data_IF_828703835322
#
_entry.id   IF_828703835322
#
_cell.length_a   1.000
_cell.length_b   1.000
_cell.length_c   1.000
_cell.angle_alpha   90.00
_cell.angle_beta   90.00
_cell.angle_gamma   90.00
#
_symmetry.space_group_name_H-M   'P 1'
#
loop_
_entity.id
_entity.type
_entity.pdbx_description
1 polymer ?
#
# COMPACT_ATOMS: atom_id res chain seq x y z
N UNK A 1 16.71 -34.80 11.26
CA UNK A 1 17.00 -34.31 10.27
C UNK A 1 16.60 -35.01 8.96
N UNK A 2 16.24 -34.68 7.99
CA UNK A 2 15.68 -35.41 7.16
C UNK A 2 16.11 -35.36 5.60
N UNK A 3 17.19 -35.58 5.58
CA UNK A 3 18.40 -35.37 4.68
C UNK A 3 18.63 -36.78 4.08
N UNK A 4 18.48 -37.04 3.39
CA UNK A 4 18.68 -38.78 2.35
C UNK A 4 19.71 -38.75 1.38
N UNK A 5 20.75 -39.75 1.55
CA UNK A 5 21.75 -40.00 -0.09
C UNK A 5 20.96 -41.67 -0.22
N UNK A 6 20.86 -40.72 -2.13
CA UNK A 6 20.57 -41.69 -3.08
C UNK A 6 21.77 -41.74 -4.28
N UNK A 7 22.14 -43.28 -4.35
CA UNK A 7 22.77 -43.58 -5.52
C UNK A 7 22.19 -43.58 -7.18
N UNK A 8 22.92 -43.33 -7.79
CA UNK A 8 22.32 -42.76 -9.22
C UNK A 8 23.22 -44.19 -9.63
N UNK A 9 22.11 -44.15 -11.23
CA UNK A 9 22.55 -45.46 -11.86
C UNK A 9 24.48 -45.22 -12.53
N UNK A 10 24.96 -44.21 -12.33
CA UNK A 10 25.92 -44.08 -13.22
C UNK A 10 27.31 -43.87 -12.07
N UNK A 11 26.51 -44.17 -10.83
CA UNK A 11 27.58 -44.73 -9.77
C UNK A 11 27.65 -43.38 -8.46
N UNK A 12 27.53 -42.64 -9.06
CA UNK A 12 27.39 -40.80 -8.34
C UNK A 12 26.62 -40.58 -7.22
N UNK A 13 26.88 -40.14 -5.98
CA UNK A 13 26.03 -39.84 -5.18
C UNK A 13 24.88 -38.79 -4.93
N UNK A 14 24.05 -38.66 -5.23
CA UNK A 14 23.36 -37.28 -4.90
C UNK A 14 22.44 -37.36 -3.21
N UNK A 15 22.27 -36.32 -3.31
CA UNK A 15 21.49 -36.14 -1.43
C UNK A 15 20.28 -35.48 -1.80
N UNK A 16 19.19 -35.71 -1.23
CA UNK A 16 18.17 -35.00 -1.26
C UNK A 16 17.50 -35.11 0.16
N UNK A 17 16.06 -34.41 0.38
CA UNK A 17 15.56 -33.86 1.43
C UNK A 17 13.92 -33.80 1.16
N UNK A 18 13.56 -34.12 2.34
CA UNK A 18 11.57 -35.01 2.71
C UNK A 18 11.16 -34.29 3.78
N UNK A 19 10.73 -33.07 3.62
CA UNK A 19 9.52 -33.33 4.88
C UNK A 19 8.16 -33.34 4.28
N UNK A 20 7.46 -32.89 5.52
CA UNK A 20 5.78 -33.09 5.43
C UNK A 20 5.78 -31.57 5.73
N UNK A 21 5.01 -30.77 5.32
CA UNK A 21 4.48 -29.62 6.22
C UNK A 21 2.96 -30.20 6.91
N UNK A 22 3.02 -29.62 8.42
CA UNK A 22 2.01 -29.86 9.04
C UNK A 22 0.63 -29.40 8.70
N UNK A 23 0.56 -28.11 8.20
CA UNK A 23 -0.82 -27.59 7.84
C UNK A 23 -1.14 -28.02 6.73
N UNK A 24 -0.95 -28.17 5.38
CA UNK A 24 -1.52 -28.81 4.32
C UNK A 24 -1.81 -30.19 4.54
N UNK A 25 -0.49 -31.02 5.09
CA UNK A 25 -0.60 -31.96 5.11
C UNK A 25 0.41 -32.72 4.07
N UNK A 26 0.93 -31.82 3.07
CA UNK A 26 1.63 -31.86 2.11
C UNK A 26 3.21 -32.49 2.16
N UNK A 27 3.29 -33.85 1.33
CA UNK A 27 4.78 -34.05 1.33
C UNK A 27 5.63 -34.03 0.45
N UNK A 28 6.70 -33.37 0.73
CA UNK A 28 7.67 -32.81 -0.06
C UNK A 28 8.82 -33.53 -0.12
N UNK A 29 9.52 -33.97 -1.40
CA UNK A 29 10.43 -35.08 -1.05
C UNK A 29 11.70 -34.67 -2.57
N UNK A 30 12.44 -33.85 -2.51
CA UNK A 30 13.23 -33.27 -3.58
C UNK A 30 14.65 -34.27 -3.72
N UNK A 31 15.19 -34.47 -4.73
CA UNK A 31 16.76 -34.64 -4.79
C UNK A 31 17.37 -33.65 -5.05
N UNK A 32 18.55 -33.01 -4.51
CA UNK A 32 18.84 -31.96 -4.90
C UNK A 32 19.99 -32.28 -5.98
N UNK A 33 20.38 -32.10 -6.86
CA UNK A 33 20.92 -32.46 -7.92
C UNK A 33 21.99 -31.83 -8.26
N UNK A 34 22.76 -30.54 -7.59
CA UNK A 34 23.71 -29.64 -7.32
C UNK A 34 24.50 -30.15 -5.89
N UNK A 35 23.69 -31.13 -4.78
CA UNK A 35 24.49 -31.30 -3.70
C UNK A 35 25.52 -32.09 -3.64
N UNK A 36 26.89 -32.05 -3.39
CA UNK A 36 28.12 -32.69 -3.35
C UNK A 36 27.93 -33.06 -2.03
N UNK A 37 27.57 -32.29 -0.60
CA UNK A 37 27.46 -32.47 0.64
C UNK A 37 26.47 -32.91 1.44
N UNK A 38 26.33 -33.30 2.46
CA UNK A 38 25.18 -33.38 3.47
C UNK A 38 24.80 -31.95 3.80
N UNK A 39 25.39 -31.50 4.06
CA UNK A 39 25.28 -29.82 4.16
C UNK A 39 24.60 -28.89 3.38
N UNK A 40 24.81 -29.56 2.31
CA UNK A 40 24.73 -28.35 0.88
C UNK A 40 22.73 -29.00 0.62
N UNK A 41 22.63 -30.20 0.91
CA UNK A 41 21.03 -30.26 1.50
C UNK A 41 20.05 -30.02 2.00
N UNK A 42 20.81 -30.02 3.52
CA UNK A 42 20.09 -29.32 4.72
C UNK A 42 19.62 -28.00 4.56
N UNK A 43 20.77 -27.22 4.02
CA UNK A 43 20.55 -25.68 3.66
C UNK A 43 18.94 -25.67 2.43
N UNK A 44 19.41 -26.47 1.54
CA UNK A 44 18.28 -26.87 0.59
C UNK A 44 16.64 -26.98 1.44
N UNK A 45 16.81 -27.98 2.49
CA UNK A 45 15.88 -28.33 3.07
C UNK A 45 15.02 -26.57 3.89
N UNK A 46 16.13 -26.17 4.37
CA UNK A 46 15.68 -24.90 5.65
C UNK A 46 15.56 -24.01 4.50
N UNK A 47 15.61 -23.75 2.80
CA UNK A 47 15.29 -22.73 2.23
C UNK A 47 13.97 -22.91 1.84
N UNK A 48 13.67 -24.31 1.50
CA UNK A 48 12.55 -25.02 0.97
C UNK A 48 11.22 -24.55 2.04
N UNK A 49 11.84 -25.00 3.42
CA UNK A 49 10.64 -24.83 4.46
C UNK A 49 10.24 -23.17 4.63
N UNK A 50 11.75 -22.40 4.78
CA UNK A 50 11.64 -20.42 5.14
C UNK A 50 10.49 -20.65 3.29
N UNK A 51 10.32 -20.85 2.43
CA UNK A 51 9.92 -20.59 0.92
C UNK A 51 8.26 -20.70 1.44
N UNK A 52 7.72 -21.59 1.78
CA UNK A 52 6.71 -22.15 2.10
C UNK A 52 6.11 -21.43 3.28
N UNK A 53 7.20 -20.99 4.74
CA UNK A 53 6.94 -20.01 5.42
C UNK A 53 6.34 -18.65 5.17
N UNK A 54 7.54 -18.19 4.18
CA UNK A 54 6.95 -16.99 3.39
C UNK A 54 5.79 -16.62 2.97
N UNK A 55 5.38 -17.64 1.97
CA UNK A 55 4.58 -17.33 1.21
C UNK A 55 3.10 -17.85 2.00
N UNK A 56 3.21 -18.29 3.23
CA UNK A 56 2.05 -18.68 3.85
C UNK A 56 1.81 -17.46 4.58
N UNK A 57 3.38 -16.83 4.89
CA UNK A 57 2.88 -15.34 6.01
C UNK A 57 2.40 -14.21 5.02
N UNK A 58 2.24 -14.43 3.38
CA UNK A 58 1.88 -13.38 3.03
C UNK A 58 3.13 -12.30 2.61
N UNK A 59 4.54 -13.13 2.34
CA UNK A 59 5.74 -11.98 2.79
C UNK A 59 6.26 -12.81 1.46
N UNK A 60 5.15 -12.70 -0.15
CA UNK A 60 5.91 -12.64 -1.17
C UNK A 60 7.19 -11.58 -0.81
N UNK A 61 8.30 -11.96 -1.81
CA UNK A 61 8.84 -10.52 -1.96
C UNK A 61 7.99 -9.08 -2.96
N UNK A 62 6.90 -8.59 -2.61
CA UNK A 62 6.52 -8.03 -3.25
C UNK A 62 6.96 -6.66 -3.38
N UNK A 63 7.41 -6.42 -4.79
CA UNK A 63 8.81 -5.74 -5.47
C UNK A 63 9.36 -4.99 -4.51
N UNK A 64 10.23 -4.52 -4.37
CA UNK A 64 11.38 -3.25 -4.36
C UNK A 64 10.77 -2.30 -6.02
N UNK A 65 9.64 -2.08 -6.08
CA UNK A 65 9.18 -1.55 -6.79
C UNK A 65 9.42 0.11 -6.63
N UNK A 66 10.50 0.72 -7.13
CA UNK A 66 10.54 2.20 -6.84
C UNK A 66 9.20 3.46 -6.90
N UNK A 67 9.07 4.11 -5.82
CA UNK A 67 7.87 5.02 -6.20
C UNK A 67 8.03 5.45 -7.53
N UNK A 68 9.02 6.09 -8.21
CA UNK A 68 9.00 6.82 -9.57
C UNK A 68 8.50 5.56 -10.62
N UNK A 69 9.20 4.48 -10.34
CA UNK A 69 8.42 3.60 -11.70
C UNK A 69 6.69 3.46 -11.25
N UNK A 70 6.52 3.54 -10.04
CA UNK A 70 5.07 3.19 -10.33
C UNK A 70 3.96 4.61 -10.66
N UNK A 71 4.59 5.85 -10.64
CA UNK A 71 4.02 6.75 -10.49
C UNK A 71 4.26 6.75 -12.51
N UNK A 72 4.63 6.34 -12.79
CA UNK A 72 5.34 6.32 -14.84
C UNK A 72 4.07 5.50 -15.19
N UNK A 73 4.17 4.28 -14.72
CA UNK A 73 3.74 3.20 -15.49
C UNK A 73 2.78 2.82 -14.99
N UNK A 74 2.38 2.93 -14.00
CA UNK A 74 1.01 2.69 -13.48
C UNK A 74 -0.03 4.20 -13.35
N UNK A 75 0.21 4.63 -12.29
CA UNK A 75 -0.47 5.88 -11.52
C UNK A 75 -1.32 7.20 -12.81
N UNK A 76 0.15 7.14 -13.31
CA UNK A 76 -0.70 8.64 -14.47
C UNK A 76 -0.89 8.31 -15.89
N UNK A 77 -1.00 6.91 -16.30
CA UNK A 77 -1.81 6.34 -17.45
C UNK A 77 -3.30 6.60 -16.69
N UNK A 78 -3.11 5.50 -15.40
CA UNK A 78 -4.44 5.79 -14.88
C UNK A 78 -5.53 6.61 -14.49
N UNK A 79 -4.63 7.68 -14.07
CA UNK A 79 -5.26 8.65 -14.03
C UNK A 79 -5.58 9.71 -14.82
N UNK A 80 -5.07 9.86 -16.21
CA UNK A 80 -5.71 10.53 -17.18
C UNK A 80 -6.39 9.81 -17.66
N UNK A 81 -7.12 8.40 -18.00
CA UNK A 81 -8.07 7.88 -18.41
C UNK A 81 -9.39 7.78 -17.27
N UNK A 82 -8.90 7.77 -15.90
CA UNK A 82 -10.18 8.04 -15.22
C UNK A 82 -10.40 9.32 -14.12
N UNK A 83 -9.44 10.31 -14.30
CA UNK A 83 -9.89 11.30 -13.64
C UNK A 83 -9.75 12.69 -14.18
N UNK A 84 -10.82 13.63 -14.41
CA UNK A 84 -10.86 14.98 -14.96
C UNK A 84 -9.70 16.35 -14.33
N UNK A 85 -8.46 15.56 -13.29
CA UNK A 85 -7.74 16.50 -12.46
C UNK A 85 -6.32 16.13 -12.79
N UNK A 86 -6.55 15.06 -14.15
CA UNK A 86 -5.32 14.34 -14.23
C UNK A 86 -4.11 15.13 -14.63
N UNK A 87 -4.58 16.72 -15.41
CA UNK A 87 -3.02 17.52 -15.37
C UNK A 87 -2.85 18.28 -14.32
N UNK A 88 -3.79 18.37 -12.84
CA UNK A 88 -3.01 18.61 -11.64
C UNK A 88 -2.08 17.49 -11.35
N UNK A 89 -2.41 16.48 -11.18
CA UNK A 89 -1.73 15.18 -10.93
C UNK A 89 -0.24 14.93 -11.54
N UNK A 90 -0.12 15.14 -13.03
CA UNK A 90 1.03 15.19 -13.72
C UNK A 90 2.03 16.22 -13.38
N UNK A 91 1.55 17.64 -12.84
CA UNK A 91 2.72 18.86 -12.48
C UNK A 91 2.72 18.32 -11.11
N UNK A 92 2.19 17.47 -10.18
CA UNK A 92 2.62 17.14 -8.68
C UNK A 92 3.23 16.00 -8.76
N UNK A 93 3.15 15.20 -9.46
CA UNK A 93 4.38 13.67 -9.49
C UNK A 93 5.55 14.11 -9.51
N UNK A 94 6.12 14.55 -10.73
CA UNK A 94 7.53 14.96 -10.47
C UNK A 94 8.09 15.08 -9.01
N UNK A 95 6.99 16.04 -8.47
CA UNK A 95 8.13 16.89 -7.22
C UNK A 95 7.57 15.83 -6.01
N UNK A 96 7.02 14.82 -6.57
CA UNK A 96 6.46 13.67 -5.09
C UNK A 96 8.29 12.69 -5.62
N UNK A 97 7.80 12.55 -6.70
CA UNK A 97 9.22 11.67 -7.30
C UNK A 97 10.66 12.08 -7.09
N UNK A 98 10.86 13.47 -6.91
CA UNK A 98 12.29 13.93 -6.68
C UNK A 98 12.39 13.63 -4.86
N UNK A 99 11.48 14.20 -4.31
CA UNK A 99 11.60 13.85 -3.16
C UNK A 99 11.82 12.46 -2.40
N UNK A 100 10.87 11.32 -3.09
CA UNK A 100 11.28 10.07 -2.84
C UNK A 100 12.19 9.44 -3.09
N UNK A 101 12.89 9.71 -4.30
CA UNK A 101 13.82 9.46 -4.98
C UNK A 101 14.74 7.84 -4.49
N UNK A 102 14.96 7.13 -4.75
CA UNK A 102 15.48 5.75 -4.63
C UNK A 102 14.94 5.33 -3.42
N UNK A 103 13.69 5.49 -3.18
CA UNK A 103 12.69 4.73 -2.42
C UNK A 103 11.44 4.00 -3.02
N UNK A 104 11.89 2.69 -1.92
CA UNK A 104 10.85 1.90 -2.78
C UNK A 104 8.92 2.29 -1.94
N UNK A 105 7.81 1.57 -2.37
CA UNK A 105 6.42 2.09 -1.90
C UNK A 105 6.64 1.52 -0.33
N UNK A 106 7.18 0.40 -0.07
CA UNK A 106 7.27 -0.17 1.02
C UNK A 106 7.82 0.21 2.02
N UNK A 107 8.98 1.25 1.82
CA UNK A 107 10.24 1.77 2.85
C UNK A 107 9.30 3.00 2.90
N UNK A 108 8.28 3.73 2.47
CA UNK A 108 8.03 4.88 2.99
C UNK A 108 6.99 4.73 3.97
N UNK A 109 7.58 5.12 5.05
CA UNK A 109 6.98 5.23 6.41
C UNK A 109 5.95 6.85 6.46
N UNK A 110 4.92 6.36 7.61
CA UNK A 110 4.19 7.91 8.10
C UNK A 110 5.43 8.66 8.55
N UNK A 111 5.98 8.81 8.57
CA UNK A 111 6.85 9.64 9.77
C UNK A 111 7.76 10.22 8.38
N UNK A 112 8.19 9.76 6.97
CA UNK A 112 8.34 10.50 6.09
C UNK A 112 7.52 11.36 5.40
N UNK A 113 6.29 10.80 5.42
CA UNK A 113 5.70 11.46 4.87
C UNK A 113 4.95 12.95 5.69
N UNK A 114 5.17 12.87 7.01
CA UNK A 114 4.99 14.11 7.89
C UNK A 114 6.57 14.83 7.89
N UNK A 115 7.77 13.98 7.71
CA UNK A 115 8.80 14.76 7.25
C UNK A 115 8.50 16.10 5.98
N UNK A 116 7.98 15.13 5.07
CA UNK A 116 7.46 15.49 3.81
C UNK A 116 6.85 16.83 3.91
N UNK A 117 5.40 16.62 4.24
CA UNK A 117 5.01 17.72 5.45
C UNK A 117 5.13 18.97 5.95
N UNK A 118 6.33 18.69 6.58
CA UNK A 118 6.90 19.88 7.44
C UNK A 118 8.07 20.78 6.86
N UNK A 119 9.26 19.62 5.58
CA UNK A 119 9.44 20.43 4.80
C UNK A 119 9.12 21.22 3.62
N UNK A 120 7.75 21.00 2.98
CA UNK A 120 7.22 21.79 1.61
C UNK A 120 6.42 22.70 2.86
N UNK A 121 5.99 22.79 3.97
CA UNK A 121 5.69 24.16 4.86
C UNK A 121 6.71 25.32 4.92
N UNK A 122 7.69 24.43 5.39
CA UNK A 122 9.16 25.42 5.61
C UNK A 122 9.91 25.84 4.25
N UNK A 123 9.72 25.57 3.56
CA UNK A 123 10.34 25.18 1.78
C UNK A 123 9.51 26.80 0.94
N UNK A 124 10.35 28.25 1.42
CA UNK A 124 9.34 29.11 1.00
C UNK A 124 8.93 28.90 -0.93
N UNK A 125 8.08 29.77 -1.48
CA UNK A 125 8.12 29.48 -2.83
C UNK A 125 9.12 30.57 -3.57
N UNK A 126 9.49 30.09 -5.13
CA UNK A 126 10.09 31.00 -5.69
C UNK A 126 10.32 32.70 -5.36
N UNK A 127 8.60 33.10 -5.25
CA UNK A 127 8.60 34.36 -4.69
C UNK A 127 8.80 34.75 -3.13
N UNK A 128 9.65 33.96 -2.31
CA UNK A 128 9.71 34.68 -1.14
C UNK A 128 8.73 33.84 -0.07
N UNK A 129 7.56 33.68 -0.88
CA UNK A 129 6.37 33.57 0.27
C UNK A 129 6.24 32.22 0.48
N UNK A 130 5.74 32.08 2.16
CA UNK A 130 5.43 30.62 2.31
C UNK A 130 4.52 30.30 1.76
N UNK A 131 4.32 28.62 1.72
CA UNK A 131 3.77 27.76 0.92
C UNK A 131 2.18 27.74 1.21
N UNK A 132 1.47 27.90 0.63
CA UNK A 132 -0.37 27.64 1.28
C UNK A 132 -0.41 26.27 2.05
N UNK A 133 -1.12 26.05 2.99
CA UNK A 133 -1.02 24.66 3.43
C UNK A 133 -2.33 23.97 2.47
N UNK A 134 -2.98 24.28 1.61
CA UNK A 134 -3.84 23.92 0.75
C UNK A 134 -3.06 23.19 -0.36
N UNK A 135 -2.13 23.80 -0.71
CA UNK A 135 -1.40 22.98 -1.86
C UNK A 135 -0.36 21.61 -1.44
N UNK A 136 0.35 21.98 -0.09
CA UNK A 136 0.94 21.07 0.25
C UNK A 136 -0.85 19.68 0.65
N UNK A 137 -1.58 20.29 1.39
CA UNK A 137 -2.93 18.73 1.00
C UNK A 137 -3.00 18.66 -0.01
N UNK A 138 -3.30 19.22 -1.03
CA UNK A 138 -2.88 18.70 -2.36
C UNK A 138 -2.09 17.28 -2.69
N UNK A 139 -0.70 17.86 -2.85
CA UNK A 139 0.13 17.12 -2.69
C UNK A 139 0.51 15.87 -1.74
N UNK A 140 -0.45 15.96 -0.64
CA UNK A 140 -0.93 14.91 0.02
C UNK A 140 -1.98 13.81 -0.30
N UNK A 141 -2.97 14.33 -0.83
CA UNK A 141 -4.05 13.69 -1.56
C UNK A 141 -3.53 13.10 -2.67
N UNK A 142 -2.83 13.13 -3.19
CA UNK A 142 -2.34 12.99 -4.85
C UNK A 142 -1.75 11.41 -4.45
N UNK A 143 -0.61 11.63 -3.17
CA UNK A 143 0.67 10.59 -2.67
C UNK A 143 -1.04 9.33 -1.93
N UNK A 144 -1.75 9.94 -0.90
CA UNK A 144 -2.80 8.75 -0.40
C UNK A 144 -3.50 8.08 -1.56
N UNK A 145 -3.66 9.10 -2.53
CA UNK A 145 -4.58 8.09 -3.50
C UNK A 145 -3.66 6.78 -4.73
N UNK A 146 -2.48 7.57 -4.68
CA UNK A 146 -1.55 6.57 -5.24
C UNK A 146 -1.37 5.50 -5.11
N UNK A 147 -0.85 5.50 -3.23
CA UNK A 147 -1.15 4.54 -2.26
C UNK A 147 -1.82 3.71 -2.43
N UNK A 148 -3.38 4.22 -2.14
CA UNK A 148 -4.57 3.08 -2.56
C UNK A 148 -4.43 2.77 -3.76
N UNK A 149 -4.51 3.30 -5.15
CA UNK A 149 -4.37 2.10 -5.94
C UNK A 149 -3.17 1.20 -6.24
N UNK A 150 -1.88 1.30 -5.72
CA UNK A 150 -0.91 0.50 -5.23
C UNK A 150 -1.37 -0.84 -4.54
N UNK A 151 -2.15 -0.81 -3.47
CA UNK A 151 -2.81 -1.97 -2.72
C UNK A 151 -4.03 -1.97 -3.79
N UNK A 152 -4.75 -1.66 -4.33
CA UNK A 152 -5.67 -2.48 -5.06
C UNK A 152 -5.15 -3.59 -6.26
N UNK A 153 -3.87 -3.01 -6.47
CA UNK A 153 -2.66 -3.86 -7.49
C UNK A 153 -1.72 -4.67 -6.71
N UNK A 154 -1.91 -4.84 -5.19
CA UNK A 154 -1.26 -6.01 -4.56
C UNK A 154 0.44 -5.12 -4.38
N UNK A 155 0.35 -3.95 -5.30
CA UNK A 155 1.92 -3.66 -4.92
C UNK A 155 2.56 -3.01 -3.56
N UNK A 156 1.69 -2.63 -2.97
CA UNK A 156 1.99 -2.27 -1.49
C UNK A 156 0.95 -2.70 -0.38
N UNK A 157 1.53 -3.15 1.13
CA UNK A 157 0.45 -3.86 1.69
C UNK A 157 -0.20 -2.80 2.73
N UNK A 158 0.21 -1.73 2.86
CA UNK A 158 -0.75 0.05 3.63
C UNK A 158 -0.38 0.92 2.83
N UNK A 159 -1.41 1.79 3.29
CA UNK A 159 -0.91 3.55 2.65
C UNK A 159 -0.74 4.29 4.17
N UNK A 160 0.43 4.36 4.05
CA UNK A 160 1.36 5.34 5.05
C UNK A 160 0.33 6.45 5.32
N UNK A 161 0.31 7.50 4.37
CA UNK A 161 -0.91 8.58 4.28
C UNK A 161 -2.31 8.94 4.90
N UNK A 162 -3.05 6.98 5.31
CA UNK A 162 -3.73 7.42 6.04
C UNK A 162 -3.87 7.70 7.51
N UNK A 163 -2.87 7.65 8.01
CA UNK A 163 -2.02 8.18 9.74
C UNK A 163 -1.80 9.47 9.51
N UNK A 164 -1.78 10.32 8.62
CA UNK A 164 -1.26 11.67 8.66
C UNK A 164 -2.47 12.94 8.38
N UNK A 165 -2.60 13.55 9.67
CA UNK A 165 -3.55 14.32 9.48
C UNK A 165 -3.14 15.62 8.42
N UNK A 166 -4.20 15.83 7.78
CA UNK A 166 -3.94 17.41 6.76
C UNK A 166 -4.30 18.61 8.04
N UNK A 167 -2.99 19.58 7.14
CA UNK A 167 -3.01 21.09 7.89
C UNK A 167 -4.24 21.56 7.77
N UNK A 168 -4.87 22.73 8.21
CA UNK A 168 -5.89 23.19 8.52
C UNK A 168 -5.74 24.01 7.36
N UNK A 169 -6.73 24.17 6.35
CA UNK A 169 -6.56 25.12 4.84
C UNK A 169 -7.37 26.10 5.67
N UNK A 170 -7.26 27.44 5.69
CA UNK A 170 -8.12 28.58 5.90
C UNK A 170 -9.25 28.79 5.50
N UNK A 171 -10.36 27.86 4.42
CA UNK A 171 -11.55 28.00 3.99
C UNK A 171 -12.46 27.75 4.92
N UNK A 172 -12.71 28.93 5.61
CA UNK A 172 -13.90 28.89 6.32
C UNK A 172 -15.09 28.31 5.38
N UNK A 173 -15.55 27.32 6.07
CA UNK A 173 -17.20 26.83 5.68
C UNK A 173 -17.73 26.64 4.16
N UNK A 174 -17.88 25.48 4.05
CA UNK A 174 -18.88 25.03 3.38
C UNK A 174 -18.92 23.35 3.90
N UNK A 175 -20.19 23.86 4.50
CA UNK A 175 -20.74 22.47 5.73
C UNK A 175 -21.18 21.58 4.96
N UNK A 176 -20.06 20.34 4.75
CA UNK A 176 -20.24 18.98 4.20
C UNK A 176 -21.32 18.32 5.02
N UNK A 177 -22.47 18.65 4.65
CA UNK A 177 -23.35 17.35 5.46
C UNK A 177 -23.16 16.54 5.31
N UNK A 178 -22.30 15.70 6.12
CA UNK A 178 -22.46 14.07 5.91
C UNK A 178 -23.77 13.66 6.38
N UNK A 179 -24.40 12.97 4.72
CA UNK A 179 -25.81 12.49 5.27
C UNK A 179 -25.37 10.98 5.77
N UNK A 180 -25.44 11.00 7.36
CA UNK A 180 -25.71 10.12 7.88
C UNK A 180 -27.30 9.92 7.81
N UNK A 181 -27.48 8.79 6.55
CA UNK A 181 -28.86 7.90 6.59
C UNK A 181 -29.53 7.73 8.19
N UNK A 182 -29.64 8.22 8.36
CA UNK A 182 -30.84 8.37 9.83
C UNK A 182 -32.31 7.90 8.96
N UNK A 183 -32.58 6.48 8.95
CA UNK A 183 -33.71 6.69 8.93
C UNK A 183 -34.84 6.55 10.13
N UNK A 184 -35.79 6.71 9.63
CA UNK A 184 -37.04 6.85 10.36
C UNK A 184 -37.22 8.67 11.33
N UNK A 185 -37.88 9.24 10.99
CA UNK A 185 -38.87 10.08 11.09
C UNK A 185 -39.56 10.63 10.30
N UNK A 186 -40.53 9.89 9.62
CA UNK A 186 -41.70 10.39 9.25
C UNK A 186 -43.40 9.78 9.97
N UNK A 187 -43.55 10.27 10.90
CA UNK A 187 -44.63 10.18 11.78
C UNK A 187 -44.91 11.07 12.71
N UNK A 188 -45.35 12.01 12.01
CA UNK A 188 -46.38 12.98 13.01
C UNK A 188 -46.74 14.46 12.25
N UNK A 189 -47.54 14.30 11.37
CA UNK A 189 -47.94 15.42 10.16
C UNK A 189 -49.93 14.90 10.36
N UNK A 190 -50.55 14.78 10.93
CA UNK A 190 -51.81 14.43 11.28
C UNK A 190 -52.23 15.08 12.71
N UNK A 191 -52.90 15.49 13.16
CA UNK A 191 -53.59 16.34 14.09
C UNK A 191 -54.23 17.77 14.05
N UNK A 192 -55.79 17.70 13.60
CA UNK A 192 -56.05 18.88 13.49
C UNK A 192 -56.02 20.14 14.42
N UNK A 193 -56.38 21.30 14.46
CA UNK A 193 -56.19 22.70 14.78
C UNK A 193 -58.14 22.91 14.29
N UNK A 194 -58.74 22.81 15.42
CA UNK A 194 -59.88 23.61 15.03
C UNK A 194 -60.00 24.38 15.81
N UNK A 195 -60.29 26.34 16.37
CA UNK A 195 -60.86 26.53 16.80
C UNK A 195 -60.60 28.16 16.12
N UNK A 196 -62.17 28.65 15.72
CA UNK A 196 -62.34 29.98 15.54
C UNK A 196 -64.01 30.17 16.07
N UNK A 197 -63.84 30.82 16.87
CA UNK A 197 -64.99 31.66 17.70
C UNK A 197 -64.96 32.56 18.07
N UNK A 198 -65.60 33.91 17.67
CA UNK A 198 -66.04 35.02 18.20
C UNK A 198 -66.15 36.21 17.36
N UNK A 199 -66.46 37.49 17.23
CA UNK A 199 -67.33 37.81 18.27
C UNK A 199 -68.67 37.66 18.22
#
# INVERSE_FOLDING_TARGET
MSVFKKKNKNGTISYGYYFRDRVTNTRYRKIVPLARTKWDAEQAEIKAKQEIFDKRLGIEEKGTDPLSGFFDQVYLPWSKANKKSWRDDSYTAPMLKQYFEGKALREISAQQVEQFKNDRLNTPTKKGTPRRPATVNRELTLLSSAFSLSIKYDKAESNPCSKVDLSPSTTSATGICCRKRSHDSWYSLTGHGLTSSLP
#
